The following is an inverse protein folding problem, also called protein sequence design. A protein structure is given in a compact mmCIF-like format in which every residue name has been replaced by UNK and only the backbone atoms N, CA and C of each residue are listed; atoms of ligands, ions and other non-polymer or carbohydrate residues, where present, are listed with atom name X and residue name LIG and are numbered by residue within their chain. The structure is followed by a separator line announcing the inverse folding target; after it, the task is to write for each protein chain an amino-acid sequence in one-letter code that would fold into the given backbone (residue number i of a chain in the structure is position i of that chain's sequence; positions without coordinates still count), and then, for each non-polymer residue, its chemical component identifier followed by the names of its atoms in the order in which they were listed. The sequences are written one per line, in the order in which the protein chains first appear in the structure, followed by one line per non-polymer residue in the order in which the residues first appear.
data_IF_654645188894
#
_entry.id   IF_654645188894
#
_cell.length_a   1.000
_cell.length_b   1.000
_cell.length_c   1.000
_cell.angle_alpha   90.00
_cell.angle_beta   90.00
_cell.angle_gamma   90.00
#
_symmetry.space_group_name_H-M   'P 1'
#
loop_
_entity.id
_entity.type
_entity.pdbx_description
1 polymer ?
#
# COMPACT_ATOMS: atom_id res chain seq x y z
N UNK A 1 5.38 -6.97 -7.41
CA UNK A 1 5.07 -7.90 -6.73
C UNK A 1 5.90 -8.88 -5.74
N UNK A 2 5.53 -8.53 -4.32
CA UNK A 2 6.47 -9.55 -3.59
C UNK A 2 5.98 -11.39 -3.50
N UNK A 3 6.51 -12.42 -3.89
CA UNK A 3 6.40 -13.21 -3.09
C UNK A 3 6.14 -13.53 -1.70
N UNK A 4 4.95 -14.24 -1.85
CA UNK A 4 4.51 -14.33 -0.26
C UNK A 4 4.75 -15.56 -0.09
N UNK A 5 5.01 -16.60 -0.30
CA UNK A 5 5.48 -18.22 0.38
C UNK A 5 6.73 -17.97 0.57
N UNK A 6 7.71 -17.10 -0.07
CA UNK A 6 9.26 -17.03 0.40
C UNK A 6 9.24 -15.51 0.99
N UNK A 7 9.76 -14.54 0.29
CA UNK A 7 10.20 -13.44 0.54
C UNK A 7 9.38 -12.88 1.81
N UNK A 8 8.08 -12.38 1.77
CA UNK A 8 7.49 -11.94 2.77
C UNK A 8 7.17 -12.30 4.00
N UNK A 9 6.52 -14.12 3.76
CA UNK A 9 6.37 -15.05 5.26
C UNK A 9 7.12 -15.12 5.67
N UNK A 10 9.09 -15.07 5.37
CA UNK A 10 10.11 -15.16 5.81
C UNK A 10 11.07 -13.87 6.29
N UNK A 11 9.94 -12.32 6.09
CA UNK A 11 10.55 -11.41 6.62
C UNK A 11 10.36 -10.78 7.99
N UNK A 12 11.12 -10.17 8.35
CA UNK A 12 11.12 -9.58 9.80
C UNK A 12 9.80 -8.89 10.16
N UNK A 13 9.41 -8.94 11.52
CA UNK A 13 8.31 -8.24 12.03
C UNK A 13 8.75 -6.52 12.48
N UNK A 14 9.44 -5.66 11.58
CA UNK A 14 9.62 -4.51 12.66
C UNK A 14 8.58 -4.15 13.96
N UNK A 15 9.01 -3.74 15.08
CA UNK A 15 8.63 -3.04 16.01
C UNK A 15 7.93 -3.86 16.92
N UNK A 16 8.13 -5.60 16.83
CA UNK A 16 7.99 -6.33 17.39
C UNK A 16 9.47 -6.72 18.47
N UNK A 17 9.56 -6.54 19.66
CA UNK A 17 10.77 -6.84 20.73
C UNK A 17 11.65 -8.17 20.18
N UNK A 18 11.39 -9.17 19.17
CA UNK A 18 11.63 -10.42 19.19
C UNK A 18 11.64 -10.20 18.12
N UNK A 19 13.21 -10.99 17.18
CA UNK A 19 12.59 -11.34 15.76
C UNK A 19 11.94 -12.02 15.03
N UNK A 20 11.00 -12.03 14.81
CA UNK A 20 9.50 -12.45 14.50
C UNK A 20 9.47 -12.07 13.37
N UNK A 21 9.04 -13.76 12.20
CA UNK A 21 9.05 -13.47 11.06
C UNK A 21 6.87 -13.13 10.99
N UNK A 22 6.89 -12.68 9.30
CA UNK A 22 5.69 -12.24 9.44
C UNK A 22 4.92 -14.06 9.01
N UNK A 23 5.32 -14.81 8.97
CA UNK A 23 4.92 -16.12 9.31
C UNK A 23 4.56 -16.33 10.57
N UNK A 24 5.20 -16.61 11.59
CA UNK A 24 5.24 -16.37 12.93
C UNK A 24 4.09 -15.64 13.51
N UNK A 25 4.06 -14.47 13.34
CA UNK A 25 3.01 -13.38 13.72
C UNK A 25 1.56 -13.75 13.23
N UNK A 26 1.36 -14.02 11.17
CA UNK A 26 0.06 -14.85 11.71
C UNK A 26 -0.22 -16.38 12.09
N UNK A 27 0.48 -17.10 12.17
CA UNK A 27 0.48 -18.42 13.40
C UNK A 27 -0.45 -17.82 14.47
N UNK A 28 0.22 -17.14 15.47
CA UNK A 28 -0.39 -16.21 16.36
C UNK A 28 -1.18 -15.74 16.32
N UNK A 29 -1.50 -14.76 15.60
CA UNK A 29 -2.89 -14.00 14.95
C UNK A 29 -4.10 -15.22 15.11
N UNK A 30 -4.02 -16.37 13.90
CA UNK A 30 -4.67 -17.45 13.51
C UNK A 30 -4.77 -17.86 14.96
N UNK A 31 -4.04 -18.68 16.12
CA UNK A 31 -4.37 -19.06 17.13
C UNK A 31 -5.31 -17.90 18.15
N UNK A 32 -5.01 -16.18 17.87
CA UNK A 32 -5.56 -15.99 18.86
C UNK A 32 -6.89 -15.81 18.43
N UNK A 33 -7.16 -15.40 17.09
CA UNK A 33 -8.65 -15.50 16.69
C UNK A 33 -9.57 -16.39 16.75
N UNK A 34 -8.90 -17.48 15.98
CA UNK A 34 -9.36 -18.78 15.71
C UNK A 34 -9.99 -18.56 14.81
N UNK A 35 -9.52 -17.85 13.43
CA UNK A 35 -10.26 -18.05 12.23
C UNK A 35 -9.25 -17.96 11.10
N UNK A 36 -9.25 -18.61 9.83
CA UNK A 36 -8.57 -18.84 8.83
C UNK A 36 -8.43 -17.09 8.18
N UNK A 37 -7.19 -17.29 8.34
CA UNK A 37 -6.03 -15.98 7.91
C UNK A 37 -5.39 -16.05 7.11
N UNK A 38 -4.99 -15.36 5.76
CA UNK A 38 -4.20 -16.06 4.94
C UNK A 38 -3.51 -14.10 4.95
N UNK A 39 -2.24 -14.29 4.22
CA UNK A 39 -1.38 -12.91 3.02
C UNK A 39 -2.09 -13.74 1.46
N UNK A 40 -2.95 -13.04 0.79
CA UNK A 40 -3.24 -12.94 -0.70
C UNK A 40 -2.34 -12.29 -1.48
N UNK A 41 -1.87 -11.22 -1.07
CA UNK A 41 -0.82 -10.65 -2.10
C UNK A 41 -0.17 -9.40 -1.53
N UNK A 42 1.35 -8.81 -2.04
CA UNK A 42 1.24 -8.21 -1.43
C UNK A 42 2.78 -7.52 -2.88
N UNK A 43 2.49 -6.02 -2.41
CA UNK A 43 3.01 -5.43 -3.57
C UNK A 43 3.16 -4.06 -3.32
N UNK A 44 4.95 -3.92 -2.97
CA UNK A 44 6.10 -2.96 -2.71
C UNK A 44 6.11 -1.74 -4.12
N UNK A 45 6.20 -0.55 -3.63
CA UNK A 45 6.25 0.38 -4.67
C UNK A 45 7.24 1.29 -4.17
N UNK A 46 8.43 1.69 -4.25
CA UNK A 46 9.44 2.85 -3.82
C UNK A 46 9.12 4.35 -4.97
N UNK A 47 9.17 5.28 -4.68
CA UNK A 47 8.71 6.56 -5.33
C UNK A 47 10.04 6.62 -6.35
N UNK A 48 10.34 7.20 -7.53
CA UNK A 48 11.48 7.51 -8.38
C UNK A 48 11.76 9.01 -7.75
N UNK A 49 13.07 9.18 -8.36
CA UNK A 49 13.27 10.62 -8.23
C UNK A 49 12.48 11.50 -8.70
N UNK A 50 12.71 12.77 -7.60
CA UNK A 50 11.52 13.66 -8.11
C UNK A 50 10.17 13.07 -8.14
N UNK A 51 9.58 12.76 -7.29
CA UNK A 51 8.20 11.81 -7.67
C UNK A 51 7.73 11.98 -5.98
N UNK A 52 6.68 11.60 -5.49
CA UNK A 52 6.11 11.25 -3.88
C UNK A 52 5.29 10.34 -4.51
N UNK A 53 5.10 9.06 -3.42
CA UNK A 53 4.04 8.32 -3.22
C UNK A 53 2.75 8.28 -2.64
N UNK A 54 1.88 8.74 -2.73
CA UNK A 54 0.23 8.80 -2.06
C UNK A 54 -0.03 8.21 -2.07
N UNK A 55 -1.33 7.86 -1.15
CA UNK A 55 -2.48 6.67 -1.07
C UNK A 55 -3.43 6.93 -0.17
N UNK A 56 -4.39 6.48 -0.46
CA UNK A 56 -5.62 6.33 0.00
C UNK A 56 -6.27 5.05 0.64
N UNK A 57 -7.44 4.83 1.91
CA UNK A 57 -7.52 3.38 2.35
C UNK A 57 -9.00 4.16 2.68
N UNK A 58 -10.00 3.41 1.92
CA UNK A 58 -11.61 3.42 2.16
C UNK A 58 -11.77 2.61 3.33
N UNK A 59 -13.11 3.24 4.00
CA UNK A 59 -13.51 2.45 4.96
C UNK A 59 -12.54 1.92 6.00
N UNK A 60 -12.30 2.81 6.24
CA UNK A 60 -10.79 2.71 7.73
C UNK A 60 -11.68 2.35 8.96
N UNK A 61 -10.99 1.46 9.53
CA UNK A 61 -10.99 0.68 10.54
C UNK A 61 -11.21 1.80 11.54
N UNK A 62 -11.91 1.66 13.01
CA UNK A 62 -11.34 2.58 13.55
C UNK A 62 -9.90 2.51 14.60
N UNK A 63 -9.23 3.64 14.91
CA UNK A 63 -7.97 3.48 15.07
C UNK A 63 -6.55 3.36 14.37
N UNK A 64 -7.42 2.72 13.11
CA UNK A 64 -6.16 2.37 12.05
C UNK A 64 -6.03 3.80 10.63
N UNK A 65 -5.28 3.67 10.63
CA UNK A 65 -5.12 5.08 8.76
C UNK A 65 -4.61 4.05 7.90
N UNK A 66 -4.52 2.44 8.31
CA UNK A 66 -3.52 1.40 7.40
C UNK A 66 -4.22 0.18 6.59
N UNK A 67 -5.34 0.04 7.91
CA UNK A 67 -6.93 -1.21 7.52
C UNK A 67 -7.77 -0.63 6.82
N UNK A 68 -8.46 -0.94 5.94
CA UNK A 68 -9.73 -0.72 5.34
C UNK A 68 -10.43 -1.74 4.27
N UNK A 69 -11.48 -1.12 3.66
CA UNK A 69 -12.13 -2.35 3.18
C UNK A 69 -11.29 -2.10 1.19
N UNK A 70 -11.10 -1.13 1.01
CA UNK A 70 -10.34 -1.02 -0.11
C UNK A 70 -9.01 0.55 0.15
N UNK A 71 -7.75 0.02 -0.81
CA UNK A 71 -6.68 0.68 -1.33
C UNK A 71 -6.40 0.77 -2.23
N UNK A 72 -5.52 2.16 -2.53
CA UNK A 72 -4.95 2.62 -3.86
C UNK A 72 -4.17 3.40 -3.62
N UNK A 73 -2.84 3.38 -4.26
CA UNK A 73 -1.30 4.11 -4.45
C UNK A 73 -0.97 4.71 -5.59
N UNK A 74 -0.35 5.84 -5.56
CA UNK A 74 0.15 6.75 -7.18
C UNK A 74 1.23 6.83 -6.72
N UNK A 75 1.99 7.21 -7.82
CA UNK A 75 3.37 7.95 -7.61
C UNK A 75 2.56 9.06 -8.87
N UNK A 76 3.10 10.36 -7.81
CA UNK A 76 2.99 11.63 -8.95
C UNK A 76 4.41 11.83 -9.10
N UNK A 77 4.85 12.14 -10.65
CA UNK A 77 6.20 13.05 -10.67
C UNK A 77 6.23 14.34 -11.09
N UNK A 78 6.97 15.05 -11.24
CA UNK A 78 7.26 16.24 -11.62
C UNK A 78 7.39 16.27 -12.76
N UNK A 79 6.67 17.31 -13.79
CA UNK A 79 6.98 17.59 -15.31
C UNK A 79 8.16 18.45 -15.49
N UNK A 80 9.15 18.19 -16.43
CA UNK A 80 9.95 19.66 -16.76
C UNK A 80 10.28 20.12 -15.41
N UNK A 81 10.40 19.39 -14.44
CA UNK A 81 11.43 19.99 -13.52
C UNK A 81 10.26 21.16 -12.88
N UNK A 82 9.37 21.37 -12.88
CA UNK A 82 8.94 22.11 -12.58
C UNK A 82 8.58 22.40 -10.79
N UNK A 83 8.65 22.99 -10.50
CA UNK A 83 8.99 23.90 -8.55
C UNK A 83 7.24 23.89 -7.92
N UNK A 84 7.44 22.50 -7.64
CA UNK A 84 5.80 22.51 -6.89
C UNK A 84 6.07 21.79 -5.48
N UNK A 85 5.43 22.13 -4.82
CA UNK A 85 5.08 21.65 -3.19
C UNK A 85 5.02 20.37 -3.02
N UNK A 86 5.64 19.41 -2.37
CA UNK A 86 5.49 18.09 -2.25
C UNK A 86 4.70 18.14 -1.48
N UNK A 87 3.81 18.66 -0.23
CA UNK A 87 2.36 18.74 0.02
C UNK A 87 1.18 18.82 -1.02
N UNK A 88 1.62 20.11 -1.96
CA UNK A 88 0.55 19.91 -2.95
C UNK A 88 0.58 18.77 -4.03
N UNK A 89 1.42 18.19 -3.96
CA UNK A 89 1.50 17.01 -4.81
C UNK A 89 1.25 15.95 -4.37
N UNK A 90 1.34 15.90 -3.01
CA UNK A 90 0.68 14.58 -1.83
C UNK A 90 -0.79 14.55 -1.69
N UNK A 91 -1.26 16.07 -1.56
CA UNK A 91 -2.94 16.34 -1.89
C UNK A 91 -3.50 15.50 -2.61
N UNK A 92 -3.12 16.03 -4.41
CA UNK A 92 -3.01 15.52 -5.63
C UNK A 92 -2.95 14.19 -5.54
N UNK A 93 -2.15 13.48 -5.37
CA UNK A 93 -1.88 11.95 -5.07
C UNK A 93 -3.10 11.12 -4.59
N UNK A 94 -3.65 12.08 -3.41
CA UNK A 94 -4.55 11.23 -2.48
C UNK A 94 -5.76 11.38 -3.26
N UNK A 95 -6.33 12.42 -3.91
CA UNK A 95 -7.09 12.78 -4.82
C UNK A 95 -7.51 11.38 -6.08
N UNK A 96 -6.60 11.39 -6.82
CA UNK A 96 -6.39 10.44 -7.31
C UNK A 96 -6.40 9.08 -6.73
N UNK A 97 -5.90 8.81 -5.96
CA UNK A 97 -5.77 7.66 -4.99
C UNK A 97 -7.30 7.47 -4.54
N UNK A 98 -8.16 8.07 -3.96
CA UNK A 98 -9.15 8.25 -3.99
C UNK A 98 -10.38 8.02 -5.33
N UNK A 99 -10.00 8.66 -6.37
CA UNK A 99 -10.26 8.47 -7.67
C UNK A 99 -10.40 6.85 -8.53
N UNK A 100 -8.96 6.32 -8.17
CA UNK A 100 -9.15 4.67 -8.57
C UNK A 100 -9.63 4.25 -7.62
N UNK A 101 -10.04 4.33 -6.49
CA UNK A 101 -10.45 2.99 -5.31
C UNK A 101 -11.90 3.10 -6.11
N UNK A 102 -12.73 4.48 -6.44
CA UNK A 102 -13.84 4.35 -6.79
C UNK A 102 -14.21 4.20 -8.34
N UNK A 103 -13.41 3.99 -9.47
CA UNK A 103 -13.41 4.48 -10.65
C UNK A 103 -12.97 2.59 -11.28
N UNK A 104 -11.69 2.25 -10.11
CA UNK A 104 -11.13 1.21 -10.90
C UNK A 104 -10.92 1.03 -12.64
N UNK A 105 -9.92 1.93 -12.82
CA UNK A 105 -9.37 2.13 -14.15
C UNK A 105 -8.50 0.76 -14.31
N UNK A 106 -8.10 0.46 -15.41
CA UNK A 106 -7.38 -0.51 -15.67
C UNK A 106 -5.81 0.33 -16.22
N UNK A 107 -5.87 1.05 -16.75
CA UNK A 107 -4.70 1.53 -17.44
C UNK A 107 -5.03 3.08 -17.30
N UNK A 108 -3.41 3.52 -17.54
CA UNK A 108 -3.13 4.80 -17.04
C UNK A 108 -3.93 5.90 -18.27
N UNK A 109 -3.67 5.30 -19.17
CA UNK A 109 -3.66 6.47 -20.71
C UNK A 109 -4.79 5.55 -21.28
N UNK A 110 -5.49 6.15 -22.52
CA UNK A 110 -6.26 5.86 -23.17
C UNK A 110 -5.28 5.16 -24.46
N UNK A 111 -3.92 5.34 -24.16
CA UNK A 111 -3.26 4.55 -25.43
C UNK A 111 -2.81 3.28 -25.22
N UNK A 112 -2.84 3.34 -24.03
CA UNK A 112 -2.81 1.96 -23.46
C UNK A 112 -3.75 0.59 -23.44
N UNK A 113 -4.67 0.93 -23.82
CA UNK A 113 -5.53 -0.01 -23.91
C UNK A 113 -5.80 -1.12 -24.72
#
# INVERSE_FOLDING_TARGET
KVEVEGALLSAPVEGCGTATTVKEALEEAILAIRENISVADAVSAAASEDSVLAGYVHGRVHGSDRAGSAAAMVEVGRLGGADVAVEDMKEVGKKLAMHIVAAKPLYLSSDSV
#
